data_IF_554052792364
#
_entry.id   IF_554052792364
#
_cell.length_a   1.000
_cell.length_b   1.000
_cell.length_c   1.000
_cell.angle_alpha   90.00
_cell.angle_beta   90.00
_cell.angle_gamma   90.00
#
_symmetry.space_group_name_H-M   'P 1'
#
loop_
_entity.id
_entity.type
_entity.pdbx_description
1 polymer ?
#
# COMPACT_ATOMS: atom_id res chain seq x y z
N UNK A 1 -12.10 -9.24 8.69
CA UNK A 1 -12.37 -8.86 7.36
C UNK A 1 -11.50 -8.90 6.37
N UNK A 2 -11.93 -9.75 5.28
CA UNK A 2 -10.54 -9.72 4.97
C UNK A 2 -10.44 -8.61 3.81
N UNK A 3 -9.05 -8.10 3.30
CA UNK A 3 -8.98 -6.99 2.18
C UNK A 3 -9.56 -7.32 1.39
N UNK A 4 -9.96 -6.55 0.07
CA UNK A 4 -9.93 -6.89 -0.96
C UNK A 4 -8.25 -6.98 -1.78
N UNK A 5 -8.55 -8.48 -2.36
CA UNK A 5 -7.57 -9.07 -3.11
C UNK A 5 -6.42 -8.15 -3.90
N UNK A 6 -7.57 -6.96 -5.07
CA UNK A 6 -7.14 -6.18 -5.85
C UNK A 6 -6.06 -5.36 -5.40
N UNK A 7 -6.74 -4.54 -4.14
CA UNK A 7 -6.33 -3.94 -3.70
C UNK A 7 -4.80 -4.09 -2.32
N UNK A 8 -4.42 -5.65 -2.13
CA UNK A 8 -3.46 -5.72 -1.86
C UNK A 8 -2.57 -6.03 -3.11
N UNK A 9 -3.06 -6.60 -3.95
CA UNK A 9 -1.94 -6.82 -5.59
C UNK A 9 -1.61 -5.12 -5.62
N UNK A 10 -2.20 -4.65 -5.53
CA UNK A 10 -1.71 -2.62 -5.71
C UNK A 10 -0.66 -2.41 -4.74
N UNK A 11 -0.72 -2.39 -3.34
CA UNK A 11 0.21 -2.73 -2.50
C UNK A 11 0.96 -2.90 -2.57
N UNK A 12 1.41 -3.87 -3.38
CA UNK A 12 2.13 -5.38 -3.65
C UNK A 12 3.25 -4.32 -4.57
N UNK A 13 2.45 -4.41 -5.96
CA UNK A 13 2.81 -4.05 -6.61
C UNK A 13 4.02 -2.45 -6.57
N UNK A 14 3.22 -1.63 -5.69
CA UNK A 14 3.61 -0.02 -5.17
C UNK A 14 4.94 -0.87 -4.45
N UNK A 15 5.20 -1.41 -3.45
CA UNK A 15 5.98 -1.63 -2.87
C UNK A 15 7.31 -2.47 -3.44
N UNK A 16 7.17 -3.38 -4.35
CA UNK A 16 7.79 -3.58 -5.29
C UNK A 16 8.71 -2.79 -6.28
N UNK A 17 7.95 -1.65 -6.84
CA UNK A 17 8.20 -0.54 -7.59
C UNK A 17 9.19 0.30 -7.54
N UNK A 18 9.20 0.77 -6.52
CA UNK A 18 9.05 1.79 -5.75
C UNK A 18 10.33 1.62 -4.12
N UNK A 19 11.12 0.29 -4.24
CA UNK A 19 12.06 -0.03 -3.49
C UNK A 19 11.79 -0.11 -2.13
N UNK A 20 10.72 -0.45 -1.67
CA UNK A 20 9.72 -0.79 -0.70
C UNK A 20 10.74 -1.02 0.37
N UNK A 21 12.17 -1.75 0.38
CA UNK A 21 12.98 -2.41 1.09
C UNK A 21 13.92 -1.32 2.02
N UNK A 22 14.36 -0.24 0.60
CA UNK A 22 14.65 1.53 1.07
C UNK A 22 13.83 2.30 1.25
N UNK A 23 12.72 2.06 1.68
CA UNK A 23 11.35 3.09 2.29
C UNK A 23 12.21 3.63 3.60
N UNK A 24 11.86 4.92 4.01
CA UNK A 24 12.71 5.00 5.17
C UNK A 24 11.26 4.95 6.35
N UNK A 25 10.08 4.72 5.92
CA UNK A 25 9.21 4.24 7.38
C UNK A 25 8.44 3.12 6.34
N UNK A 26 7.98 1.39 6.75
CA UNK A 26 8.12 0.64 5.63
C UNK A 26 6.86 -0.18 7.33
N UNK A 27 6.66 0.56 8.20
CA UNK A 27 5.82 -0.40 9.07
C UNK A 27 4.87 -0.71 8.53
N UNK A 28 4.65 -1.85 8.81
CA UNK A 28 3.53 -2.73 8.41
C UNK A 28 3.38 -3.17 7.14
N UNK A 29 4.46 -3.06 6.46
CA UNK A 29 4.07 -3.40 4.38
C UNK A 29 4.87 -4.66 4.49
N UNK A 30 4.03 -5.35 5.47
CA UNK A 30 4.78 -7.08 5.55
C UNK A 30 3.69 -8.13 4.69
N UNK A 31 4.68 -8.30 3.06
CA UNK A 31 3.73 -9.28 2.28
C UNK A 31 3.48 -10.66 2.42
N UNK A 32 4.10 -11.61 3.75
CA UNK A 32 4.27 -12.75 4.09
C UNK A 32 2.65 -13.77 4.23
N UNK A 33 1.60 -12.87 4.80
CA UNK A 33 0.70 -13.59 4.45
C UNK A 33 -0.14 -13.20 3.11
N UNK A 34 -0.86 -14.19 2.57
CA UNK A 34 -1.47 -14.29 1.16
C UNK A 34 -3.08 -13.32 1.46
N UNK A 35 -3.52 -13.27 2.22
CA UNK A 35 -5.03 -12.67 2.58
C UNK A 35 -5.11 -12.16 3.71
N UNK A 36 -3.98 -10.95 3.78
CA UNK A 36 -4.38 -10.07 5.43
C UNK A 36 -5.90 -9.52 5.23
N UNK A 37 -6.07 -9.39 6.84
CA UNK A 37 -6.98 -8.46 7.26
C UNK A 37 -6.62 -7.52 7.19
N UNK A 38 -8.16 -6.65 6.62
CA UNK A 38 -8.37 -5.11 6.35
C UNK A 38 -7.83 -4.05 7.99
N UNK A 39 -8.15 -4.44 8.80
CA UNK A 39 -7.32 -4.02 9.89
C UNK A 39 -6.23 -4.34 10.46
N UNK A 40 -5.40 -5.31 9.60
CA UNK A 40 -3.81 -5.11 9.44
C UNK A 40 -3.76 -4.07 9.06
N UNK A 41 -4.07 -4.32 7.73
CA UNK A 41 -3.77 -3.28 6.59
C UNK A 41 -4.02 -1.69 6.78
N UNK A 42 -4.98 -1.66 7.50
CA UNK A 42 -4.96 -0.31 8.37
C UNK A 42 -4.41 0.48 8.94
N UNK A 43 -3.27 -0.26 9.91
CA UNK A 43 -2.59 -0.27 10.30
C UNK A 43 -1.21 -0.14 9.68
N UNK A 44 -0.79 -0.45 8.17
CA UNK A 44 0.26 0.14 7.55
C UNK A 44 0.37 1.79 7.54
N UNK A 45 1.80 1.92 7.55
CA UNK A 45 2.01 2.94 7.63
C UNK A 45 1.78 3.96 6.16
N UNK A 46 1.04 5.03 5.99
CA UNK A 46 0.30 5.62 5.18
C UNK A 46 -0.70 5.08 4.77
N UNK A 47 -1.50 3.93 4.70
CA UNK A 47 -2.49 3.45 4.24
C UNK A 47 -3.85 3.79 5.08
N UNK A 48 -4.85 3.78 4.26
CA UNK A 48 -6.13 4.08 4.99
C UNK A 48 -7.03 3.14 4.50
N UNK A 49 -7.80 2.11 5.34
CA UNK A 49 -8.91 1.26 4.73
C UNK A 49 -10.44 1.83 5.37
N UNK A 50 -11.42 1.57 4.44
CA UNK A 50 -12.47 1.77 4.72
C UNK A 50 -13.52 0.61 4.47
N UNK A 51 -13.47 -0.21 5.22
CA UNK A 51 -14.41 -1.85 4.91
C UNK A 51 -13.36 -1.97 4.73
N UNK A 52 -13.50 -3.21 3.67
CA UNK A 52 -12.28 -3.96 2.86
C UNK A 52 -11.59 -3.53 1.85
N UNK A 53 -11.55 -2.27 1.50
CA UNK A 53 -10.84 -1.30 0.27
C UNK A 53 -10.39 -0.51 0.65
N UNK A 54 -8.90 -0.10 0.31
CA UNK A 54 -8.10 1.00 0.55
C UNK A 54 -8.55 2.08 -0.62
N UNK A 55 -8.67 3.06 0.96
CA UNK A 55 -8.93 4.23 -0.26
C UNK A 55 -8.12 5.47 -0.02
N UNK A 56 -7.12 5.38 0.69
CA UNK A 56 -5.77 6.14 0.43
C UNK A 56 -4.60 5.79 0.37
N UNK A 57 -3.30 6.60 -0.07
CA UNK A 57 -1.88 5.63 0.19
C UNK A 57 -0.89 7.23 0.32
N UNK A 58 -0.49 7.68 1.73
CA UNK A 58 0.44 8.98 1.73
C UNK A 58 1.49 8.44 2.52
N UNK A 59 2.36 8.56 1.32
CA UNK A 59 4.11 7.91 1.62
C UNK A 59 4.55 9.51 2.04
N UNK A 60 4.80 10.60 2.37
CA UNK A 60 5.53 12.05 1.61
C UNK A 60 6.60 11.60 2.15
N UNK A 61 7.50 12.02 1.87
CA UNK A 61 8.96 12.24 2.04
C UNK A 61 9.66 11.01 2.65
N UNK A 62 9.52 9.42 1.93
CA UNK A 62 8.88 8.37 1.66
C UNK A 62 10.59 7.28 0.90
N UNK A 63 11.19 7.88 0.12
CA UNK A 63 12.05 7.62 -0.52
C UNK A 63 11.75 6.78 -1.16
N UNK A 64 10.67 6.72 -2.04
CA UNK A 64 10.35 6.33 -3.11
C UNK A 64 11.05 6.35 -4.19
N UNK A 65 11.38 5.25 -4.53
CA UNK A 65 12.62 5.11 -6.36
C UNK A 65 11.80 4.45 -6.74
N UNK A 66 11.60 4.77 -8.04
CA UNK A 66 11.34 4.17 -9.47
C UNK A 66 10.21 4.20 -9.67
N UNK A 67 9.36 4.06 -10.33
CA UNK A 67 7.90 4.22 -11.13
C UNK A 67 7.14 4.00 -10.51
N UNK A 68 5.44 4.49 -10.59
CA UNK A 68 4.61 4.37 -9.92
C UNK A 68 3.51 3.57 -11.05
N UNK A 69 3.54 2.01 -10.25
CA UNK A 69 2.95 1.07 -11.16
C UNK A 69 1.46 1.27 -11.81
N UNK A 70 0.68 0.38 -12.80
CA UNK A 70 -0.53 1.79 -13.61
C UNK A 70 -1.56 0.41 -12.39
N UNK A 71 -1.26 -0.43 -11.95
CA UNK A 71 -2.04 -1.14 -10.54
C UNK A 71 -2.76 0.16 -9.66
N UNK A 72 -2.14 1.07 -9.28
CA UNK A 72 -3.10 2.02 -8.49
C UNK A 72 -3.53 2.99 -9.60
N UNK A 73 -3.94 2.59 -10.85
CA UNK A 73 -4.95 3.64 -12.03
C UNK A 73 -6.23 4.27 -10.53
N UNK A 74 -6.03 5.80 -10.93
CA UNK A 74 -6.77 6.53 -10.28
C UNK A 74 -7.66 6.95 -8.98
N UNK A 75 -7.94 5.34 -8.51
CA UNK A 75 -8.82 5.31 -7.32
C UNK A 75 -8.22 5.44 -6.11
N UNK A 76 -6.62 5.93 -6.06
CA UNK A 76 -6.01 6.37 -5.08
C UNK A 76 -6.01 7.76 -5.12
N UNK A 77 -6.14 8.44 -3.95
CA UNK A 77 -5.74 10.18 -4.02
C UNK A 77 -4.37 9.80 -3.27
N UNK A 78 -3.45 9.89 -4.48
CA UNK A 78 -1.85 10.10 -4.06
C UNK A 78 -1.83 11.32 -3.62
N UNK A 79 -1.81 11.82 -2.48
CA UNK A 79 -1.15 13.02 -2.15
C UNK A 79 0.42 12.82 -2.18
N UNK A 80 1.41 13.78 -2.80
CA UNK A 80 2.48 14.08 -3.17
C UNK A 80 3.40 14.51 -2.36
#
# INVERSE_FOLDING_TARGET
MTLNANDYAALKALYNSTSGENWKNKTGWDFSSETPDADVVNGWHGVTVVGSQVTAIDLPSNDLRGTLPSELGWQFHLLR
#
